data_IF_945390385081
#
_entry.id   IF_945390385081
#
_cell.length_a   1.000
_cell.length_b   1.000
_cell.length_c   1.000
_cell.angle_alpha   90.00
_cell.angle_beta   90.00
_cell.angle_gamma   90.00
#
_symmetry.space_group_name_H-M   'P 1'
#
loop_
_entity.id
_entity.type
_entity.pdbx_description
1 polymer ?
#
# COMPACT_ATOMS: atom_id res chain seq x y z
N UNK A 1 9.22 -7.68 -28.17
CA UNK A 1 10.66 -7.69 -27.87
C UNK A 1 10.89 -6.63 -27.43
N UNK A 2 10.84 -5.64 -25.77
CA UNK A 2 11.78 -4.53 -26.00
C UNK A 2 13.03 -5.64 -25.36
N UNK A 3 14.22 -4.68 -25.57
CA UNK A 3 15.32 -5.86 -25.19
C UNK A 3 15.84 -5.05 -23.71
N UNK A 4 15.86 -6.04 -22.54
CA UNK A 4 15.92 -5.41 -21.14
C UNK A 4 17.81 -6.02 -21.21
N UNK A 5 18.78 -5.20 -20.69
CA UNK A 5 20.19 -5.96 -20.32
C UNK A 5 20.18 -6.26 -18.68
N UNK A 6 20.86 -7.41 -18.36
CA UNK A 6 21.34 -7.00 -17.05
C UNK A 6 22.68 -7.37 -17.62
N UNK A 7 23.87 -6.25 -17.19
CA UNK A 7 24.80 -6.38 -17.70
C UNK A 7 25.24 -6.18 -19.29
N UNK A 8 26.26 -7.51 -19.42
CA UNK A 8 26.30 -7.41 -20.95
C UNK A 8 24.55 -9.01 -21.90
N UNK A 9 24.04 -9.16 -20.60
CA UNK A 9 23.23 -10.16 -20.82
C UNK A 9 21.82 -9.73 -21.30
N UNK A 10 21.33 -9.84 -22.60
CA UNK A 10 19.93 -9.62 -23.30
C UNK A 10 19.36 -10.61 -22.29
N UNK A 11 18.31 -10.37 -21.81
CA UNK A 11 17.48 -10.69 -20.98
C UNK A 11 15.69 -10.95 -21.84
N UNK A 12 15.49 -11.65 -22.21
CA UNK A 12 14.58 -11.79 -22.97
C UNK A 12 13.08 -12.05 -22.25
N UNK A 13 12.53 -10.93 -22.44
CA UNK A 13 11.13 -10.54 -21.49
C UNK A 13 10.00 -10.02 -22.73
N UNK A 14 8.57 -10.64 -22.16
CA UNK A 14 7.61 -10.31 -22.60
C UNK A 14 6.72 -9.45 -21.66
N UNK A 15 6.30 -7.78 -22.14
CA UNK A 15 5.10 -7.09 -20.97
C UNK A 15 4.38 -8.29 -20.95
N UNK A 16 4.14 -7.98 -19.61
CA UNK A 16 2.10 -8.88 -18.97
C UNK A 16 1.04 -8.34 -19.79
N UNK A 17 0.05 -8.61 -20.02
CA UNK A 17 -0.96 -8.16 -20.47
C UNK A 17 -1.78 -7.41 -19.21
N UNK A 18 -0.96 -5.79 -19.81
CA UNK A 18 -2.11 -4.85 -18.55
C UNK A 18 -3.80 -5.26 -18.59
N UNK A 19 -4.29 -5.47 -17.05
CA UNK A 19 -5.48 -5.99 -17.00
C UNK A 19 -6.11 -4.41 -17.58
N UNK A 20 -7.73 -4.62 -18.94
CA UNK A 20 -8.12 -2.88 -18.80
C UNK A 20 -8.85 -2.40 -18.02
N UNK A 21 -8.15 -1.17 -17.33
CA UNK A 21 -9.07 -0.61 -16.11
C UNK A 21 -9.79 0.70 -16.85
N UNK A 22 -10.88 0.78 -15.86
CA UNK A 22 -11.53 2.25 -16.45
C UNK A 22 -10.73 3.24 -16.44
N UNK A 23 -11.33 4.73 -16.49
CA UNK A 23 -10.62 5.89 -16.25
C UNK A 23 -9.98 6.07 -14.76
N UNK A 24 -8.92 6.72 -14.58
CA UNK A 24 -8.87 6.81 -12.95
C UNK A 24 -10.33 7.86 -12.58
N UNK A 25 -9.77 7.27 -11.11
CA UNK A 25 -10.57 7.90 -10.22
C UNK A 25 -10.26 9.61 -10.02
N UNK A 26 -11.26 10.30 -9.96
CA UNK A 26 -10.60 11.86 -9.68
C UNK A 26 -10.44 12.14 -8.15
N UNK A 27 -9.96 12.95 -7.71
CA UNK A 27 -10.01 13.07 -6.58
C UNK A 27 -11.14 13.74 -5.57
N UNK A 28 -11.28 13.11 -4.31
CA UNK A 28 -12.43 13.66 -3.90
C UNK A 28 -12.52 14.46 -2.35
N UNK A 29 -13.30 15.03 -1.98
CA UNK A 29 -13.05 14.92 -0.39
C UNK A 29 -14.56 14.90 0.21
N UNK A 30 -14.33 14.60 1.68
CA UNK A 30 -15.79 14.15 2.48
C UNK A 30 -15.17 14.19 3.99
N UNK A 31 -16.60 14.66 4.39
CA UNK A 31 -16.54 14.59 5.39
C UNK A 31 -17.16 13.21 6.60
N UNK A 32 -16.49 12.45 7.04
CA UNK A 32 -17.52 11.22 7.74
C UNK A 32 -17.63 12.14 9.07
N UNK A 33 -18.83 11.86 9.68
CA UNK A 33 -19.57 12.23 11.36
C UNK A 33 -19.19 11.03 12.10
N UNK A 34 -19.17 11.54 13.22
CA UNK A 34 -19.23 10.07 13.94
C UNK A 34 -20.13 9.59 14.25
N UNK A 35 -20.19 8.79 14.43
CA UNK A 35 -21.15 7.49 14.18
C UNK A 35 -21.30 6.97 13.00
N UNK A 36 -20.99 7.16 11.96
CA UNK A 36 -20.61 7.02 10.17
C UNK A 36 -20.18 5.34 10.38
N UNK A 37 -20.70 4.96 9.46
CA UNK A 37 -20.58 3.08 9.12
C UNK A 37 -20.21 3.34 7.62
N UNK A 38 -19.09 2.79 6.99
CA UNK A 38 -19.27 2.14 5.99
C UNK A 38 -20.20 0.84 5.57
N UNK A 39 -20.72 0.11 6.39
CA UNK A 39 -21.74 -0.81 6.16
C UNK A 39 -22.25 -0.66 7.72
N UNK A 40 -23.44 -1.18 7.90
CA UNK A 40 -24.41 -1.46 9.14
C UNK A 40 -23.21 -2.10 10.39
N UNK A 41 -22.33 -3.52 9.40
CA UNK A 41 -21.91 -4.40 10.54
C UNK A 41 -20.20 -3.46 11.06
N UNK A 42 -19.81 -2.53 10.28
CA UNK A 42 -18.52 -2.33 10.79
C UNK A 42 -18.63 -1.23 11.88
N UNK A 43 -17.61 -1.42 12.60
CA UNK A 43 -17.43 -0.68 13.81
C UNK A 43 -17.51 1.23 13.05
N UNK A 44 -18.28 1.93 13.73
CA UNK A 44 -18.53 3.08 13.65
C UNK A 44 -17.19 4.19 13.38
N UNK A 45 -16.81 5.27 13.11
CA UNK A 45 -15.85 6.39 12.90
C UNK A 45 -16.30 7.62 14.52
N UNK A 46 -15.55 7.40 15.15
CA UNK A 46 -15.22 8.33 16.37
C UNK A 46 -15.66 9.54 16.51
N UNK A 47 -14.63 10.42 15.90
CA UNK A 47 -14.65 12.17 15.74
C UNK A 47 -14.82 11.84 14.30
N UNK A 48 -14.94 13.77 14.22
CA UNK A 48 -15.08 14.03 12.63
C UNK A 48 -13.79 13.51 11.89
N UNK A 49 -13.91 12.75 10.48
CA UNK A 49 -12.92 12.60 10.05
C UNK A 49 -12.85 13.23 8.41
N UNK A 50 -11.69 13.64 8.12
CA UNK A 50 -11.80 13.90 6.19
C UNK A 50 -11.33 12.75 6.13
N UNK A 51 -12.34 12.21 4.81
CA UNK A 51 -11.91 11.24 3.87
C UNK A 51 -11.36 12.11 2.68
N UNK A 52 -10.12 12.06 1.91
CA UNK A 52 -10.08 12.72 1.02
C UNK A 52 -9.18 11.38 -0.07
N UNK A 53 -10.49 11.09 -1.39
CA UNK A 53 -9.91 9.49 -1.82
C UNK A 53 -9.39 10.13 -3.21
N UNK A 54 -9.35 9.11 -3.78
CA UNK A 54 -7.68 9.15 -4.78
C UNK A 54 -7.06 10.16 -4.62
N UNK A 55 -6.25 10.50 -4.21
CA UNK A 55 -5.30 11.44 -3.53
C UNK A 55 -3.86 11.51 -5.03
N UNK A 56 -3.48 12.11 -5.01
CA UNK A 56 -2.26 12.09 -6.33
C UNK A 56 -1.19 11.83 -5.43
N UNK A 57 0.12 11.28 -5.48
CA UNK A 57 1.19 11.05 -5.12
C UNK A 57 2.44 10.94 -6.07
N UNK A 58 3.30 11.94 -6.55
CA UNK A 58 3.81 11.73 -7.64
C UNK A 58 5.56 11.31 -7.88
N UNK A 59 6.26 9.81 -8.58
CA UNK A 59 7.10 9.72 -7.75
C UNK A 59 8.05 10.13 -8.66
N UNK A 60 9.91 9.97 -8.11
CA UNK A 60 10.65 10.73 -8.78
C UNK A 60 10.84 10.71 -10.53
N UNK A 61 10.33 9.38 -11.22
CA UNK A 61 10.18 8.95 -12.37
C UNK A 61 9.10 9.38 -13.32
N UNK A 62 7.79 10.55 -12.61
CA UNK A 62 6.87 10.70 -12.81
C UNK A 62 5.52 9.91 -12.56
N UNK A 63 6.00 8.96 -12.04
CA UNK A 63 5.05 7.67 -11.71
C UNK A 63 3.89 8.43 -10.58
N UNK A 64 1.98 8.47 -11.85
CA UNK A 64 1.22 8.69 -10.63
C UNK A 64 1.04 7.26 -9.60
N UNK A 65 0.97 7.89 -8.59
CA UNK A 65 0.81 6.46 -7.32
C UNK A 65 -1.12 6.79 -6.45
N UNK A 66 -2.07 6.45 -6.62
CA UNK A 66 -3.00 6.89 -5.60
C UNK A 66 -3.25 6.47 -4.37
N UNK A 67 -4.12 7.14 -3.75
CA UNK A 67 -3.43 6.87 -1.96
C UNK A 67 -5.68 7.70 -1.56
N UNK A 68 -5.94 7.12 -0.31
CA UNK A 68 -6.99 7.64 0.44
C UNK A 68 -6.24 8.17 1.55
N UNK A 69 -6.61 8.97 1.98
CA UNK A 69 -6.04 9.69 3.20
C UNK A 69 -7.35 9.65 4.35
N UNK A 70 -7.47 9.90 5.23
CA UNK A 70 -8.40 9.58 6.72
C UNK A 70 -7.34 10.37 7.46
N UNK A 71 -8.29 11.84 7.83
CA UNK A 71 -7.57 12.66 9.18
C UNK A 71 -8.54 12.96 9.88
N UNK A 72 -8.39 13.90 11.22
CA UNK A 72 -8.89 14.32 11.79
C UNK A 72 -9.40 16.09 11.19
N UNK A 73 -10.53 16.46 11.39
CA UNK A 73 -10.77 17.47 11.41
C UNK A 73 -10.35 18.59 12.73
N UNK A 74 -8.98 19.07 12.05
CA UNK A 74 -8.85 20.02 12.96
C UNK A 74 -7.12 21.34 12.16
N UNK A 75 -7.07 22.96 12.73
CA UNK A 75 -6.22 23.22 12.54
C UNK A 75 -4.89 23.03 12.78
N UNK A 76 -4.25 21.97 13.54
CA UNK A 76 -3.02 21.78 14.29
C UNK A 76 -2.68 20.54 13.04
N UNK A 77 -1.14 20.43 12.58
CA UNK A 77 -0.81 19.32 11.74
C UNK A 77 -0.62 18.34 12.46
N UNK A 78 -0.76 16.87 11.45
CA UNK A 78 -0.73 15.80 12.67
C UNK A 78 -0.01 14.90 11.71
N UNK A 79 0.80 13.78 12.23
CA UNK A 79 1.74 13.05 11.70
C UNK A 79 1.04 12.27 11.18
N UNK A 80 1.54 11.33 9.94
CA UNK A 80 0.82 10.20 8.98
C UNK A 80 0.90 9.03 9.10
N UNK A 81 0.26 7.69 8.90
CA UNK A 81 1.27 6.84 8.86
C UNK A 81 0.41 5.94 7.33
N UNK A 82 1.14 5.95 6.76
CA UNK A 82 1.11 5.00 5.50
C UNK A 82 1.20 3.20 5.20
N UNK A 83 0.21 3.06 4.77
CA UNK A 83 -0.26 1.35 4.43
C UNK A 83 0.50 1.69 2.80
N UNK A 84 1.70 1.19 2.62
CA UNK A 84 1.78 1.37 1.30
C UNK A 84 2.01 -0.48 1.00
N UNK A 85 1.15 -0.61 -0.56
CA UNK A 85 1.51 -2.01 -1.00
C UNK A 85 0.66 -2.63 -1.87
N UNK A 86 0.10 -3.78 -2.41
CA UNK A 86 -0.59 -4.05 -3.21
C UNK A 86 -1.79 -4.52 -2.96
N UNK A 87 -2.73 -4.26 -1.73
CA UNK A 87 -3.48 -4.89 -1.05
C UNK A 87 -5.09 -3.62 -1.63
N UNK A 88 -4.80 -2.72 -2.13
CA UNK A 88 -6.07 -1.85 -2.08
C UNK A 88 -6.42 -0.79 -1.30
N UNK A 89 -6.21 0.52 -2.01
CA UNK A 89 -6.66 1.44 -0.97
C UNK A 89 -7.91 1.58 -0.04
N UNK A 90 -8.86 0.92 -0.53
CA UNK A 90 -10.08 0.92 -0.53
C UNK A 90 -11.27 0.20 0.23
N UNK A 91 -10.42 -0.62 1.32
CA UNK A 91 -11.45 -1.64 1.83
C UNK A 91 -10.73 -2.62 1.55
N UNK A 92 -11.10 -4.14 3.20
CA UNK A 92 -10.27 -5.45 2.90
C UNK A 92 -11.26 -6.54 2.82
N UNK A 93 -12.26 -6.53 1.98
CA UNK A 93 -12.99 -7.59 1.90
C UNK A 93 -12.00 -8.53 0.73
N UNK A 94 -11.02 -8.98 0.66
CA UNK A 94 -10.58 -9.55 -0.50
C UNK A 94 -9.83 -10.51 0.10
N UNK A 95 -9.98 -11.03 1.42
CA UNK A 95 -9.46 -12.54 1.96
C UNK A 95 -10.66 -12.77 2.32
N UNK A 96 -10.22 -14.50 2.25
CA UNK A 96 -11.42 -15.42 2.36
C UNK A 96 -11.72 -15.36 4.28
N UNK A 97 -13.02 -14.89 4.67
CA UNK A 97 -13.00 -14.70 6.12
C UNK A 97 -12.48 -14.02 7.09
N UNK A 98 -11.93 -12.61 6.14
CA UNK A 98 -11.03 -11.84 6.61
C UNK A 98 -9.81 -12.50 7.85
N UNK A 99 -9.61 -13.61 7.59
CA UNK A 99 -8.35 -13.97 8.31
C UNK A 99 -8.74 -13.90 10.30
N UNK A 100 -10.59 -14.51 10.17
CA UNK A 100 -10.95 -14.36 11.19
C UNK A 100 -11.41 -13.38 12.05
N UNK A 101 -10.91 -12.04 11.31
CA UNK A 101 -11.58 -10.72 12.12
C UNK A 101 -13.10 -10.26 11.83
N UNK A 102 -13.55 -10.31 12.70
CA UNK A 102 -14.85 -9.88 12.72
C UNK A 102 -15.07 -8.38 11.95
N UNK A 103 -15.79 -8.07 11.15
CA UNK A 103 -16.58 -6.83 11.05
C UNK A 103 -16.47 -5.77 11.29
N UNK A 104 -17.12 -6.32 12.58
CA UNK A 104 -17.63 -5.19 13.71
C UNK A 104 -16.14 -4.78 14.65
N UNK A 105 -15.30 -5.07 14.17
CA UNK A 105 -13.70 -4.78 14.90
C UNK A 105 -13.16 -3.55 14.10
N UNK A 106 -13.68 -3.60 12.49
CA UNK A 106 -12.58 -3.11 11.98
C UNK A 106 -14.15 -1.99 10.95
N UNK A 107 -13.45 -0.23 10.53
CA UNK A 107 -13.92 0.63 9.88
C UNK A 107 -14.90 0.71 8.75
N UNK A 108 -14.20 -0.61 7.94
CA UNK A 108 -14.42 -1.02 6.60
C UNK A 108 -13.70 -0.25 5.55
N UNK A 109 -12.49 0.71 6.51
CA UNK A 109 -12.05 1.81 4.88
C UNK A 109 -10.71 1.47 5.25
N UNK A 110 -9.91 0.40 6.68
CA UNK A 110 -8.81 0.03 6.21
C UNK A 110 -7.97 -0.75 5.17
N UNK A 111 -7.07 -0.69 4.86
CA UNK A 111 -6.81 -1.40 4.35
C UNK A 111 -5.93 -2.68 4.58
N UNK A 112 -5.90 -3.82 3.65
CA UNK A 112 -6.19 -5.35 3.92
C UNK A 112 -4.58 -5.47 5.47
N UNK A 113 -4.22 -5.70 6.40
CA UNK A 113 -3.24 -5.77 6.98
C UNK A 113 -2.52 -4.22 7.45
N UNK A 114 -3.65 -3.54 7.31
CA UNK A 114 -3.38 -2.52 7.59
C UNK A 114 -3.92 -1.80 8.89
N UNK A 115 -3.84 -0.05 9.28
CA UNK A 115 -4.03 0.20 10.82
C UNK A 115 -5.32 0.84 10.29
N UNK A 116 -6.41 0.97 11.12
CA UNK A 116 -7.58 1.27 11.07
C UNK A 116 -7.87 2.88 11.20
N UNK A 117 -8.37 3.78 10.22
CA UNK A 117 -8.42 4.91 10.65
C UNK A 117 -9.65 5.28 11.47
N UNK A 118 -10.61 4.37 12.30
CA UNK A 118 -11.44 4.27 13.50
C UNK A 118 -10.56 4.57 14.46
N UNK A 119 -9.67 4.25 14.82
CA UNK A 119 -8.67 4.12 15.49
C UNK A 119 -7.84 4.66 15.71
N UNK A 120 -7.06 5.07 14.44
CA UNK A 120 -5.88 6.10 14.91
C UNK A 120 -6.23 7.29 14.18
N UNK A 121 -7.37 8.14 13.70
CA UNK A 121 -7.73 8.86 13.48
C UNK A 121 -7.88 9.93 14.85
N UNK A 122 -8.95 9.08 15.80
CA UNK A 122 -9.05 10.09 17.30
C UNK A 122 -7.79 10.05 18.23
N UNK A 123 -6.67 9.13 17.30
CA UNK A 123 -5.50 9.73 17.98
C UNK A 123 -4.28 10.92 18.02
N UNK A 124 -5.34 12.00 16.79
CA UNK A 124 -4.76 12.48 15.82
C UNK A 124 -3.82 12.01 14.91
N UNK A 125 -3.88 11.17 14.33
CA UNK A 125 -2.59 10.56 13.30
C UNK A 125 -3.86 10.36 11.91
N UNK A 126 -2.85 10.90 10.95
CA UNK A 126 -3.54 10.58 9.57
C UNK A 126 -3.49 9.15 9.00
N UNK A 127 -4.23 8.33 8.59
CA UNK A 127 -4.14 7.24 8.39
C UNK A 127 -3.71 7.07 6.33
N UNK A 128 -2.77 6.58 5.62
CA UNK A 128 -3.16 7.13 4.21
C UNK A 128 -2.82 5.47 3.83
N UNK A 129 -3.92 5.08 2.80
CA UNK A 129 -3.63 3.71 2.33
C UNK A 129 -3.12 4.06 0.96
N UNK A 130 -1.92 3.71 0.34
CA UNK A 130 -1.34 3.83 -0.93
C UNK A 130 -1.46 2.60 -1.62
N UNK A 131 -1.85 2.41 -2.99
CA UNK A 131 -1.90 1.72 -4.15
C UNK A 131 -0.45 1.53 -4.36
N UNK A 132 0.25 1.05 -4.05
CA UNK A 132 1.40 0.67 -4.79
C UNK A 132 1.82 0.59 -6.67
N UNK A 133 2.96 0.84 -7.21
CA UNK A 133 2.89 1.07 -8.56
C UNK A 133 1.82 -0.66 -9.24
N UNK A 134 1.26 -0.18 -10.42
CA UNK A 134 0.59 -0.86 -10.98
C UNK A 134 -0.92 -1.98 -10.79
N UNK A 135 -1.06 -1.38 -9.51
CA UNK A 135 -1.97 -1.40 -8.75
C UNK A 135 -3.68 -0.46 -8.60
N UNK A 136 -4.25 -0.85 -9.26
CA UNK A 136 -5.47 -0.61 -9.22
C UNK A 136 -5.39 0.84 -10.37
N UNK A 137 -6.06 1.94 -9.85
CA UNK A 137 -5.62 3.15 -10.69
C UNK A 137 -4.24 3.23 -10.51
N UNK A 138 -3.07 3.68 -9.84
CA UNK A 138 -1.67 3.59 -10.02
C UNK A 138 -1.25 3.05 -10.87
N UNK A 139 -0.30 4.01 -11.76
CA UNK A 139 0.41 4.29 -13.02
C UNK A 139 2.31 3.05 -12.16
N UNK A 140 2.45 2.31 -13.62
CA UNK A 140 3.43 2.11 -13.40
C UNK A 140 3.45 0.04 -13.61
N UNK A 141 4.41 -0.23 -12.85
CA UNK A 141 4.65 -1.82 -12.51
C UNK A 141 4.38 -2.33 -11.31
N UNK A 142 3.78 -3.78 -10.65
CA UNK A 142 4.52 -3.83 -9.51
C UNK A 142 6.11 -4.35 -9.06
N UNK A 143 5.93 -4.05 -7.87
CA UNK A 143 7.04 -4.19 -7.66
C UNK A 143 7.29 -5.30 -6.56
N UNK A 144 8.28 -6.61 -6.69
CA UNK A 144 8.29 -8.07 -5.82
C UNK A 144 9.41 -7.55 -4.72
N UNK A 145 9.54 -6.92 -3.65
CA UNK A 145 10.35 -6.59 -2.19
C UNK A 145 11.73 -6.33 -3.29
N UNK A 146 12.12 -5.53 -3.88
CA UNK A 146 13.21 -4.78 -4.79
C UNK A 146 13.86 -3.06 -4.36
N UNK A 147 14.33 -2.65 -4.58
CA UNK A 147 15.06 -1.94 -4.50
C UNK A 147 14.37 -0.53 -5.25
N UNK A 148 13.62 -0.95 -6.16
CA UNK A 148 12.17 0.03 -6.68
C UNK A 148 11.71 0.19 -5.74
N UNK A 149 10.98 -0.84 -4.96
CA UNK A 149 9.84 -0.65 -4.47
C UNK A 149 10.49 0.33 -3.24
N UNK A 150 11.68 0.32 -2.44
CA UNK A 150 11.84 0.88 -1.73
C UNK A 150 12.24 2.52 -2.28
N UNK A 151 12.40 3.17 -3.10
CA UNK A 151 12.68 4.10 -3.97
C UNK A 151 11.22 4.60 -3.90
N UNK A 152 10.30 4.12 -4.89
CA UNK A 152 8.67 4.43 -4.42
C UNK A 152 8.43 4.77 -3.43
N UNK A 153 8.67 3.91 -2.25
CA UNK A 153 8.60 3.91 -0.97
C UNK A 153 9.07 5.34 -0.09
N UNK A 154 10.16 5.60 -0.82
CA UNK A 154 11.02 6.72 -0.40
C UNK A 154 10.03 8.08 -1.05
N UNK A 155 10.38 8.08 -2.28
CA UNK A 155 9.18 9.02 -2.28
C UNK A 155 7.71 9.42 -2.25
N UNK A 156 6.67 7.84 -2.04
CA UNK A 156 5.58 7.93 -1.10
C UNK A 156 6.01 8.76 0.54
N UNK A 157 6.78 8.57 1.41
CA UNK A 157 7.11 9.20 2.18
C UNK A 157 7.39 10.76 2.24
N UNK A 158 8.08 11.03 0.88
CA UNK A 158 8.41 12.74 1.06
C UNK A 158 7.65 13.35 0.55
N UNK A 159 6.83 12.83 -0.38
CA UNK A 159 5.15 13.31 -1.30
C UNK A 159 4.42 13.54 -0.26
N UNK A 160 4.01 12.66 0.94
CA UNK A 160 3.19 12.93 2.12
C UNK A 160 3.68 13.91 2.88
N UNK A 161 4.51 13.66 2.98
CA UNK A 161 5.60 15.25 4.52
C UNK A 161 5.09 16.30 3.98
N UNK A 162 5.12 16.80 2.10
CA UNK A 162 4.72 18.06 1.67
C UNK A 162 3.53 18.47 1.98
N UNK A 163 2.57 17.08 2.09
CA UNK A 163 0.91 17.81 1.94
C UNK A 163 0.44 18.94 3.57
N UNK A 164 -0.53 19.77 2.77
CA UNK A 164 -0.31 20.87 3.91
C UNK A 164 -0.99 20.91 5.13
N UNK A 165 -1.78 19.53 5.18
CA UNK A 165 -2.25 18.94 6.91
C UNK A 165 -0.79 18.66 7.73
N UNK A 166 -0.07 17.47 6.94
CA UNK A 166 1.10 16.85 7.45
C UNK A 166 1.92 17.58 8.45
N UNK A 167 2.38 16.77 9.17
CA UNK A 167 3.59 17.34 9.92
C UNK A 167 4.91 17.69 10.04
N UNK A 168 5.17 16.57 8.96
CA UNK A 168 6.07 16.52 8.26
C UNK A 168 6.96 14.94 9.13
N UNK A 169 6.50 14.41 9.96
CA UNK A 169 6.73 13.22 10.47
C UNK A 169 5.78 12.55 9.85
N UNK A 170 6.06 11.36 8.79
CA UNK A 170 5.56 10.14 8.42
C UNK A 170 6.02 8.92 9.03
N UNK A 171 5.19 8.01 9.10
CA UNK A 171 5.36 6.60 9.80
C UNK A 171 4.87 5.80 8.30
N UNK A 172 5.19 4.50 8.74
CA UNK A 172 4.80 3.55 8.00
C UNK A 172 4.56 1.93 9.05
N UNK A 173 3.20 1.29 8.95
CA UNK A 173 3.04 -0.03 9.46
C UNK A 173 2.21 -0.56 8.70
N UNK A 174 1.95 -1.97 8.92
CA UNK A 174 1.50 -2.70 8.45
C UNK A 174 1.84 -4.24 8.52
N UNK A 175 1.00 -5.41 8.16
CA UNK A 175 1.57 -6.16 8.23
C UNK A 175 1.81 -7.04 6.63
N UNK A 176 2.75 -8.24 6.86
CA UNK A 176 3.01 -8.86 5.16
C UNK A 176 3.63 -8.09 4.15
N UNK A 177 3.15 -7.87 3.24
CA UNK A 177 3.37 -7.07 2.33
C UNK A 177 3.69 -5.62 2.57
N UNK A 178 3.25 -5.16 3.58
CA UNK A 178 3.43 -3.75 4.36
C UNK A 178 3.93 -4.00 5.40
N UNK A 179 4.82 -5.07 5.59
CA UNK A 179 5.76 -4.95 6.14
C UNK A 179 6.97 -4.88 5.98
N UNK A 180 6.86 -5.50 5.25
CA UNK A 180 8.09 -6.20 4.30
C UNK A 180 8.80 -4.67 3.18
N UNK A 181 7.90 -3.84 2.52
CA UNK A 181 8.39 -2.84 1.99
C UNK A 181 9.10 -1.88 3.01
N UNK A 182 8.70 -1.70 3.89
CA UNK A 182 9.22 -0.59 5.04
C UNK A 182 10.66 -1.39 5.20
N UNK A 183 11.18 -2.50 5.15
CA UNK A 183 12.86 -2.62 5.06
C UNK A 183 13.33 -1.71 3.96
N UNK A 184 12.86 -1.83 2.88
CA UNK A 184 13.20 -1.29 1.42
C UNK A 184 13.21 0.27 1.76
N UNK A 185 12.23 0.18 2.08
CA UNK A 185 11.91 1.81 2.61
C UNK A 185 12.54 2.22 3.25
N UNK A 186 13.26 2.38 4.34
CA UNK A 186 13.87 2.44 5.23
C UNK A 186 15.55 2.33 5.02
N UNK A 187 15.35 1.16 4.15
CA UNK A 187 17.09 1.32 3.88
C UNK A 187 17.17 2.52 2.61
N UNK A 188 16.38 3.22 2.49
CA UNK A 188 16.66 4.59 1.08
C UNK A 188 16.92 5.38 2.26
N UNK A 189 16.93 5.94 3.48
CA UNK A 189 16.39 6.64 4.61
C UNK A 189 15.98 7.75 3.96
N UNK A 190 14.67 7.99 3.38
CA UNK A 190 13.91 8.98 3.44
C UNK A 190 13.77 9.86 4.70
N UNK A 191 14.34 11.45 4.72
CA UNK A 191 14.21 11.81 5.85
C UNK A 191 13.25 12.34 6.74
N UNK A 192 11.80 12.00 5.92
CA UNK A 192 11.00 12.26 7.22
C UNK A 192 9.93 11.14 7.32
N UNK A 193 11.10 10.09 7.32
CA UNK A 193 10.48 8.97 8.16
C UNK A 193 10.92 8.94 9.43
N UNK A 194 9.60 9.25 10.13
CA UNK A 194 10.43 9.34 11.37
C UNK A 194 10.37 7.39 12.24
N UNK A 195 9.35 6.66 11.61
CA UNK A 195 9.46 5.45 12.40
C UNK A 195 8.69 4.11 11.46
N UNK A 196 9.36 2.85 11.41
CA UNK A 196 8.96 2.32 10.93
C UNK A 196 8.18 1.08 11.90
N UNK A 197 7.14 -0.05 11.57
CA UNK A 197 6.25 -0.45 12.60
C UNK A 197 5.86 -1.89 11.45
N UNK A 198 7.10 -2.71 11.22
CA UNK A 198 7.09 -3.93 10.46
C UNK A 198 6.83 -5.03 11.79
N UNK A 199 5.17 -5.43 10.72
CA UNK A 199 4.68 -6.57 11.38
C UNK A 199 4.84 -7.59 10.85
N UNK A 200 5.71 -8.90 11.17
CA UNK A 200 5.50 -10.00 10.59
C UNK A 200 5.83 -10.06 8.59
N UNK A 201 7.17 -8.74 8.79
CA UNK A 201 7.60 -8.34 7.44
C UNK A 201 8.77 -9.71 7.22
N UNK A 202 8.75 -9.96 5.85
CA UNK A 202 9.67 -11.03 5.65
C UNK A 202 10.98 -9.68 4.83
N UNK A 203 12.52 -10.31 5.47
CA UNK A 203 13.53 -9.39 4.94
C UNK A 203 14.32 -10.26 4.34
N UNK A 204 14.55 -10.85 3.74
CA UNK A 204 15.08 -11.98 2.72
C UNK A 204 14.13 -12.95 1.92
N UNK A 205 13.67 -12.61 0.71
CA UNK A 205 12.84 -12.89 -0.09
C UNK A 205 13.18 -14.18 -0.77
N UNK A 206 14.38 -14.66 -0.92
CA UNK A 206 15.07 -16.14 -1.38
C UNK A 206 14.99 -17.16 0.13
N UNK A 207 15.44 -16.85 0.98
CA UNK A 207 15.64 -17.87 1.92
C UNK A 207 14.39 -17.72 2.72
N UNK A 208 13.91 -17.00 3.01
CA UNK A 208 12.26 -16.70 3.67
C UNK A 208 10.96 -17.23 2.73
N UNK A 209 10.84 -16.84 1.80
CA UNK A 209 9.72 -16.91 0.94
C UNK A 209 9.98 -17.79 -0.34
N UNK A 210 10.93 -18.00 -0.61
CA UNK A 210 11.14 -18.52 -2.22
C UNK A 210 11.47 -20.04 -1.92
N UNK A 211 12.80 -20.08 -1.07
CA UNK A 211 13.61 -20.88 -1.17
C UNK A 211 14.04 -21.99 0.26
N UNK A 212 12.90 -22.29 1.13
CA UNK A 212 13.27 -22.22 2.38
C UNK A 212 14.51 -23.72 2.83
N UNK A 213 15.75 -23.38 3.22
CA UNK A 213 16.23 -24.41 2.53
C UNK A 213 17.22 -25.44 1.76
N UNK A 214 16.79 -24.16 0.86
CA UNK A 214 16.74 -24.23 -0.63
C UNK A 214 16.38 -25.07 -1.31
N UNK A 215 14.74 -25.39 -0.86
CA UNK A 215 13.91 -26.64 -1.46
C UNK A 215 12.36 -25.45 -2.01
N UNK A 216 12.13 -25.47 -2.92
CA UNK A 216 11.31 -24.62 -3.74
C UNK A 216 9.84 -24.37 -3.05
N UNK A 217 9.12 -23.53 -2.59
CA UNK A 217 8.33 -22.99 -1.73
C UNK A 217 7.24 -22.81 -2.48
N UNK A 218 6.38 -23.57 -3.23
CA UNK A 218 5.56 -23.31 -4.72
C UNK A 218 3.97 -23.43 -4.20
N UNK A 219 4.24 -23.87 -2.54
CA UNK A 219 2.94 -23.83 -2.52
C UNK A 219 2.15 -21.98 -1.72
N UNK A 220 3.23 -20.89 -1.66
CA UNK A 220 2.77 -19.77 -1.24
C UNK A 220 2.98 -18.84 -2.36
N UNK A 221 4.78 -19.10 -2.98
CA UNK A 221 4.93 -17.99 -3.31
C UNK A 221 4.59 -18.14 -4.66
N UNK A 222 4.21 -19.52 -5.87
CA UNK A 222 3.48 -19.26 -7.00
C UNK A 222 2.07 -18.71 -6.46
N UNK A 223 0.96 -19.00 -6.07
CA UNK A 223 -0.07 -18.15 -5.98
C UNK A 223 -0.33 -16.86 -5.68
N UNK A 224 0.93 -16.23 -4.64
CA UNK A 224 1.23 -15.07 -4.75
C UNK A 224 1.42 -14.18 -5.74
N UNK A 225 2.46 -14.35 -6.42
CA UNK A 225 2.97 -14.29 -7.77
C UNK A 225 1.60 -13.77 -8.95
N UNK A 226 1.04 -15.14 -8.72
CA UNK A 226 0.18 -15.21 -9.48
C UNK A 226 -1.18 -13.85 -9.66
N UNK A 227 -1.47 -13.47 -7.97
CA UNK A 227 -2.41 -12.85 -7.72
C UNK A 227 -2.07 -11.63 -7.70
N UNK A 228 -1.04 -11.11 -7.71
CA UNK A 228 -0.37 -9.66 -7.52
C UNK A 228 0.37 -9.16 -8.71
N UNK A 229 1.41 -9.96 -9.29
CA UNK A 229 2.13 -9.48 -10.09
C UNK A 229 2.08 -9.63 -11.67
N UNK A 230 1.68 -11.02 -11.85
CA UNK A 230 1.74 -11.34 -13.33
C UNK A 230 0.19 -12.81 -13.33
N UNK A 231 -1.02 -12.78 -13.88
CA UNK A 231 -1.45 -13.91 -14.43
C UNK A 231 -0.59 -14.33 -15.84
N UNK A 232 0.02 -15.37 -15.76
CA UNK A 232 0.30 -15.86 -16.94
C UNK A 232 -0.99 -16.37 -17.70
N UNK A 233 -1.11 -15.83 -19.03
CA UNK A 233 -2.04 -15.89 -19.66
C UNK A 233 -2.01 -17.67 -19.67
N UNK A 234 -3.36 -18.35 -19.65
CA UNK A 234 -3.87 -19.80 -19.62
C UNK A 234 -2.81 -19.98 -20.72
N UNK A 235 -1.56 -20.98 -20.91
CA UNK A 235 -0.98 -21.49 -21.64
C UNK A 235 -2.29 -22.31 -23.06
N UNK A 236 -2.36 -21.56 -23.73
CA UNK A 236 -3.00 -22.40 -25.18
C UNK A 236 -2.01 -23.52 -25.85
#
# INVERSE_FOLDING_TARGET
MSSYKIGQIDVLHQDIIRPTHGEPRSPSRTILKPGHRRTEKNRPILVETILESDQILTMRDGVTLRANVFRPVTDTKVPAITMYGPYGKSGSDKFPFRVGIPESKLSGYENFEGLDPAEWVPKQYAIINVDAGGINDSEGNVRWWDSAEGEDGHDTVEEVAKLPWCSGKVSMAGNSWLAACQWYTAAQNPPHLACIAPMEGISDPFREHMYRGGIPNTRFATPLSESFIAKYPDNN
#
